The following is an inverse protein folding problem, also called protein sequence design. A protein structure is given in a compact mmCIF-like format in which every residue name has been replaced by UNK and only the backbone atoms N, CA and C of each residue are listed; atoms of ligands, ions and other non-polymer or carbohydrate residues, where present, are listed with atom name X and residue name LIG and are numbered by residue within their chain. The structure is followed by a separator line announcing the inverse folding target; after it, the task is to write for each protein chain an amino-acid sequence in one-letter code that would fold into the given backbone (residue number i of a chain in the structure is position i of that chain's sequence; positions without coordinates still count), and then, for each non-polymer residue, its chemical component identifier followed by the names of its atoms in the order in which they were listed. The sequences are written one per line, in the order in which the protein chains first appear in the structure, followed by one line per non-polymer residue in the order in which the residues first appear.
data_IF_398272646978
#
_entry.id   IF_398272646978
#
_cell.length_a   1.000
_cell.length_b   1.000
_cell.length_c   1.000
_cell.angle_alpha   90.00
_cell.angle_beta   90.00
_cell.angle_gamma   90.00
#
_symmetry.space_group_name_H-M   'P 1'
#
loop_
_entity.id
_entity.type
_entity.pdbx_description
1 polymer ?
#
# COMPACT_ATOMS: atom_id res chain seq x y z
N UNK A 1 8.96 12.31 -21.47
CA UNK A 1 9.82 10.95 -22.33
C UNK A 1 10.26 12.24 -23.52
N UNK A 2 8.45 11.99 -24.64
CA UNK A 2 9.15 12.79 -25.63
C UNK A 2 9.71 14.16 -25.32
N UNK A 3 9.51 15.09 -24.62
CA UNK A 3 9.96 16.53 -24.38
C UNK A 3 11.24 16.12 -23.83
N UNK A 4 11.88 15.48 -23.39
CA UNK A 4 13.28 14.98 -22.62
C UNK A 4 14.22 14.49 -23.69
N UNK A 5 13.44 13.71 -24.46
CA UNK A 5 14.24 13.41 -25.89
C UNK A 5 14.40 14.49 -27.08
N UNK A 6 13.73 15.58 -27.03
CA UNK A 6 13.96 16.95 -27.67
C UNK A 6 14.57 17.95 -27.27
N UNK A 7 14.86 17.96 -25.66
CA UNK A 7 15.39 18.92 -25.04
C UNK A 7 16.40 18.52 -24.39
N UNK A 8 16.72 17.18 -24.58
CA UNK A 8 18.19 16.55 -23.74
C UNK A 8 18.75 15.53 -25.39
N UNK A 9 19.02 15.80 -26.45
CA UNK A 9 19.23 15.32 -27.14
C UNK A 9 20.87 14.27 -26.53
N UNK A 10 21.19 13.00 -27.21
CA UNK A 10 22.17 12.51 -26.79
C UNK A 10 22.70 12.32 -25.29
N UNK A 11 21.63 12.10 -24.36
CA UNK A 11 21.74 12.22 -23.25
C UNK A 11 20.92 10.48 -22.67
N UNK A 12 21.55 9.84 -22.35
CA UNK A 12 20.65 8.50 -21.86
C UNK A 12 19.13 8.63 -21.10
N UNK A 13 18.75 8.29 -21.52
CA UNK A 13 17.36 7.78 -20.57
C UNK A 13 17.18 6.80 -19.80
N UNK A 14 16.25 6.52 -18.91
CA UNK A 14 16.03 5.38 -18.14
C UNK A 14 14.28 5.58 -17.77
N UNK A 15 13.46 4.64 -18.27
CA UNK A 15 11.98 4.78 -17.68
C UNK A 15 12.10 3.38 -16.67
N UNK A 16 11.05 3.84 -15.54
CA UNK A 16 11.71 2.82 -13.84
C UNK A 16 9.95 2.79 -14.02
N UNK A 17 9.70 1.48 -14.11
CA UNK A 17 7.88 1.35 -13.87
C UNK A 17 7.57 0.70 -12.64
N UNK A 18 6.71 1.51 -11.88
CA UNK A 18 6.08 1.34 -10.82
C UNK A 18 5.31 -0.12 -10.48
N UNK A 19 5.59 -0.68 -11.57
CA UNK A 19 4.49 -2.31 -11.60
C UNK A 19 5.59 -3.48 -11.98
N UNK A 20 6.76 -2.98 -12.18
CA UNK A 20 8.31 -3.72 -12.10
C UNK A 20 8.42 -4.66 -10.96
N UNK A 21 8.14 -4.11 -10.01
CA UNK A 21 8.65 -5.14 -9.13
C UNK A 21 7.79 -6.02 -8.55
N UNK A 22 6.49 -6.30 -9.29
CA UNK A 22 5.59 -6.99 -8.46
C UNK A 22 5.15 -8.02 -9.59
N UNK A 23 6.23 -8.01 -10.73
CA UNK A 23 6.43 -9.21 -11.33
C UNK A 23 6.55 -10.60 -11.12
N UNK A 24 7.20 -10.88 -10.09
CA UNK A 24 7.51 -11.84 -9.79
C UNK A 24 6.74 -12.52 -8.67
N UNK A 25 5.35 -12.02 -8.74
CA UNK A 25 3.93 -12.33 -8.43
C UNK A 25 4.10 -13.84 -9.28
N UNK A 26 3.26 -14.89 -8.56
CA UNK A 26 2.81 -16.19 -8.85
C UNK A 26 1.81 -16.01 -10.12
N UNK A 27 1.17 -16.64 -10.69
CA UNK A 27 0.02 -16.95 -11.46
C UNK A 27 -1.07 -16.85 -10.64
N UNK A 28 -0.78 -17.56 -9.37
CA UNK A 28 -1.97 -17.69 -8.23
C UNK A 28 -2.29 -16.75 -7.44
N UNK A 29 -1.74 -15.63 -7.87
CA UNK A 29 -1.59 -14.22 -7.20
C UNK A 29 -1.99 -13.12 -8.09
N UNK A 30 -1.83 -13.34 -9.17
CA UNK A 30 -2.07 -11.94 -10.09
C UNK A 30 -3.22 -12.71 -10.94
N UNK A 31 -3.91 -13.95 -11.15
CA UNK A 31 -4.76 -14.40 -12.01
C UNK A 31 -6.04 -13.57 -11.53
N UNK A 32 -7.09 -13.17 -11.50
CA UNK A 32 -8.21 -13.14 -11.28
C UNK A 32 -8.96 -14.58 -11.60
N UNK A 33 -9.90 -14.53 -11.32
CA UNK A 33 -10.74 -15.84 -11.05
C UNK A 33 -11.99 -15.77 -11.98
N UNK A 34 -11.62 -14.72 -12.91
CA UNK A 34 -12.54 -14.60 -14.26
C UNK A 34 -12.75 -15.79 -15.19
N UNK A 35 -13.43 -15.98 -16.60
CA UNK A 35 -12.90 -16.00 -17.77
C UNK A 35 -11.53 -16.36 -18.11
N UNK A 36 -10.76 -17.71 -18.64
CA UNK A 36 -9.43 -17.49 -18.98
C UNK A 36 -8.99 -16.69 -19.88
N UNK A 37 -9.85 -16.29 -20.83
CA UNK A 37 -9.58 -15.99 -22.01
C UNK A 37 -9.55 -13.83 -21.72
N UNK A 38 -10.21 -13.70 -20.79
CA UNK A 38 -9.67 -12.10 -20.15
C UNK A 38 -8.51 -12.18 -20.07
N UNK A 39 -7.43 -12.92 -19.58
CA UNK A 39 -6.18 -12.90 -19.20
C UNK A 39 -5.20 -13.18 -20.84
N UNK A 40 -5.92 -14.11 -20.99
CA UNK A 40 -4.74 -14.27 -22.83
C UNK A 40 -5.09 -13.57 -23.72
N UNK A 41 -6.41 -12.74 -24.13
CA UNK A 41 -6.60 -11.68 -24.79
C UNK A 41 -6.38 -10.08 -24.66
N UNK A 42 -6.30 -9.97 -23.02
CA UNK A 42 -6.00 -8.44 -23.01
C UNK A 42 -5.67 -8.20 -21.60
N UNK A 43 -4.73 -9.73 -21.01
CA UNK A 43 -3.81 -9.36 -20.04
C UNK A 43 -4.59 -9.07 -18.86
N UNK A 44 -5.78 -9.13 -18.80
CA UNK A 44 -6.51 -8.85 -17.16
C UNK A 44 -5.80 -10.04 -16.13
N UNK A 45 -5.03 -8.97 -15.28
CA UNK A 45 -4.00 -9.91 -14.12
C UNK A 45 -4.36 -8.33 -13.10
N UNK A 46 -3.60 -9.13 -12.30
CA UNK A 46 -3.28 -7.98 -11.29
C UNK A 46 -1.67 -7.67 -11.36
N UNK A 47 -1.15 -6.14 -11.34
CA UNK A 47 -0.20 -5.70 -11.97
C UNK A 47 0.44 -4.82 -10.50
N UNK A 48 -0.55 -4.55 -9.64
CA UNK A 48 0.09 -3.68 -8.62
C UNK A 48 0.82 -2.53 -8.35
N UNK A 49 1.46 -1.48 -8.19
CA UNK A 49 1.62 -0.39 -8.03
C UNK A 49 2.19 -0.09 -6.57
N UNK A 50 2.85 1.29 -6.30
CA UNK A 50 3.87 1.71 -5.58
C UNK A 50 5.21 0.55 -5.91
N UNK A 51 5.72 -0.22 -6.67
CA UNK A 51 6.91 -0.85 -7.09
C UNK A 51 7.95 -0.37 -6.34
N UNK A 52 8.33 0.87 -7.16
CA UNK A 52 9.35 1.87 -6.55
C UNK A 52 9.47 1.68 -5.06
N UNK A 53 8.45 2.34 -4.32
CA UNK A 53 8.45 2.52 -2.61
C UNK A 53 8.43 1.13 -2.05
N UNK A 54 7.68 -0.15 -2.38
CA UNK A 54 8.04 -1.29 -1.88
C UNK A 54 9.39 -1.85 -1.99
N UNK A 55 9.92 -1.93 -3.46
CA UNK A 55 11.33 -2.23 -3.74
C UNK A 55 12.21 -1.27 -2.63
N UNK A 56 12.13 -0.29 -2.75
CA UNK A 56 13.17 0.66 -1.70
C UNK A 56 13.08 0.61 -0.40
N UNK A 57 11.74 0.30 0.38
CA UNK A 57 11.72 -0.09 2.05
C UNK A 57 12.17 -1.25 2.48
N UNK A 58 11.10 -2.16 1.76
CA UNK A 58 11.75 -3.56 1.66
C UNK A 58 13.07 -4.07 1.84
N UNK A 59 13.72 -3.47 0.72
CA UNK A 59 15.53 -3.69 1.00
C UNK A 59 16.26 -2.58 2.25
N UNK A 60 15.48 -1.76 1.89
CA UNK A 60 16.09 -0.74 3.26
C UNK A 60 16.03 -1.22 4.91
N UNK A 61 14.70 -1.96 4.74
CA UNK A 61 14.68 -2.92 6.39
C UNK A 61 15.60 -4.02 6.63
N UNK A 62 15.47 -4.70 4.84
CA UNK A 62 16.64 -5.66 5.07
C UNK A 62 18.20 -5.50 5.73
N UNK A 63 18.78 -4.04 5.50
CA UNK A 63 19.77 -3.73 5.34
C UNK A 63 20.03 -3.01 7.40
N UNK A 64 18.63 -2.50 7.93
CA UNK A 64 18.36 -2.21 9.17
C UNK A 64 18.39 -3.64 10.03
N UNK A 65 17.60 -4.42 9.85
CA UNK A 65 17.45 -5.49 10.43
C UNK A 65 19.32 -6.37 10.24
N UNK A 66 19.95 -5.85 9.33
CA UNK A 66 21.42 -6.83 9.46
C UNK A 66 21.38 -8.01 9.10
N UNK A 67 20.39 -8.20 7.53
CA UNK A 67 20.08 -9.69 7.41
C UNK A 67 20.07 -9.52 5.62
N UNK A 68 20.29 -10.63 5.05
CA UNK A 68 19.84 -10.74 3.56
C UNK A 68 18.58 -10.49 3.47
N UNK A 69 18.37 -9.99 1.95
CA UNK A 69 17.14 -9.54 1.84
C UNK A 69 16.46 -10.94 1.09
N UNK A 70 17.32 -11.89 0.92
CA UNK A 70 16.66 -12.89 0.39
C UNK A 70 16.05 -14.33 1.29
N UNK A 71 16.56 -13.65 2.72
CA UNK A 71 16.25 -14.35 3.86
C UNK A 71 14.63 -13.84 4.61
N UNK A 72 14.41 -13.00 4.43
CA UNK A 72 13.85 -11.88 4.93
C UNK A 72 12.30 -12.48 4.19
N UNK A 73 10.90 -12.39 5.36
CA UNK A 73 9.41 -12.23 4.90
C UNK A 73 8.81 -10.29 5.20
N UNK A 74 8.49 -10.11 4.47
CA UNK A 74 8.51 -8.59 4.62
C UNK A 74 7.03 -8.17 4.23
N UNK A 75 6.40 -7.72 4.70
CA UNK A 75 5.17 -6.33 4.33
C UNK A 75 5.72 -5.20 4.51
N UNK A 76 5.47 -4.63 3.30
CA UNK A 76 5.69 -2.97 3.37
C UNK A 76 4.53 -2.50 3.38
N UNK A 77 3.73 -1.58 4.14
CA UNK A 77 3.03 -0.81 4.06
C UNK A 77 3.24 0.64 3.72
N UNK A 78 2.95 0.75 2.09
CA UNK A 78 2.74 2.76 1.07
C UNK A 78 1.50 2.38 1.84
N UNK A 79 1.23 3.55 2.77
CA UNK A 79 0.08 4.27 3.12
C UNK A 79 -0.01 5.85 3.10
N UNK A 80 -0.60 6.43 1.79
CA UNK A 80 -0.51 7.56 1.72
C UNK A 80 -2.02 8.21 1.33
N UNK A 81 -2.23 8.84 0.26
CA UNK A 81 -3.32 9.08 -0.48
C UNK A 81 -3.92 7.97 -1.38
N UNK A 82 -2.64 7.37 -1.99
CA UNK A 82 -3.04 6.08 -2.36
C UNK A 82 -2.34 5.33 -1.31
N UNK A 83 -2.84 3.98 -1.03
CA UNK A 83 -2.35 3.45 -0.52
C UNK A 83 -2.13 1.76 -1.18
N UNK A 84 -1.54 1.19 -0.52
CA UNK A 84 -0.89 -0.43 -1.00
C UNK A 84 -0.27 -1.33 -0.32
N UNK A 85 -0.28 -2.39 -0.11
CA UNK A 85 0.51 -3.40 0.64
C UNK A 85 1.35 -4.01 -0.27
N UNK A 86 2.40 -4.78 -0.33
CA UNK A 86 3.31 -5.50 -0.83
C UNK A 86 3.73 -6.64 0.46
N UNK A 87 3.55 -8.04 0.04
CA UNK A 87 4.15 -9.28 0.52
C UNK A 87 5.53 -9.43 -0.04
N UNK A 88 6.41 -9.15 0.50
CA UNK A 88 7.99 -9.76 -0.18
C UNK A 88 8.43 -11.01 0.53
N UNK A 89 8.43 -12.08 0.19
CA UNK A 89 9.07 -13.22 0.55
C UNK A 89 10.58 -13.31 -0.43
N UNK A 90 11.57 -13.62 0.78
CA UNK A 90 12.89 -14.13 -0.09
C UNK A 90 13.75 -12.86 -1.37
N UNK A 91 13.42 -11.59 -1.11
CA UNK A 91 13.67 -10.48 -1.90
C UNK A 91 12.59 -10.76 -2.83
N UNK A 92 11.23 -11.41 -3.11
CA UNK A 92 10.82 -11.55 -4.13
C UNK A 92 8.82 -10.89 -3.73
N UNK A 93 8.18 -9.88 -4.86
CA UNK A 93 7.04 -9.70 -4.30
C UNK A 93 6.48 -11.02 -4.93
N UNK A 94 5.56 -11.41 -3.86
CA UNK A 94 4.66 -12.70 -3.71
C UNK A 94 3.47 -12.10 -3.98
N UNK A 95 2.57 -10.76 -3.34
CA UNK A 95 1.67 -10.83 -3.59
C UNK A 95 1.30 -9.10 -2.98
N UNK A 96 0.09 -8.24 -3.66
CA UNK A 96 0.55 -7.13 -3.76
C UNK A 96 -1.41 -6.33 -3.62
N UNK A 97 -1.46 -5.25 -2.77
CA UNK A 97 -2.86 -5.30 -2.79
C UNK A 97 -3.59 -4.65 -3.85
N UNK A 98 -3.28 -3.58 -4.51
CA UNK A 98 -3.80 -3.14 -6.05
C UNK A 98 -3.64 -4.15 -6.88
N UNK A 99 -4.51 -3.80 -8.39
CA UNK A 99 -4.77 -4.70 -8.84
C UNK A 99 -4.38 -4.29 -10.34
N UNK A 100 -5.31 -4.80 -11.29
CA UNK A 100 -5.23 -4.10 -12.83
C UNK A 100 -5.02 -2.12 -12.28
N UNK A 101 -5.89 -2.60 -11.26
CA UNK A 101 -5.63 -1.08 -11.65
C UNK A 101 -5.34 -0.04 -10.05
N UNK A 102 -5.05 0.77 -9.69
CA UNK A 102 -4.88 1.36 -8.27
C UNK A 102 -5.98 1.63 -7.68
N UNK A 103 -6.99 0.60 -8.11
CA UNK A 103 -8.62 1.09 -7.44
C UNK A 103 -8.81 -0.29 -6.52
N UNK A 104 -8.51 -1.28 -6.77
CA UNK A 104 -8.23 -2.54 -5.88
C UNK A 104 -7.70 -2.42 -4.64
N UNK A 105 -8.05 -3.45 -3.49
CA UNK A 105 -7.08 -3.16 -2.59
C UNK A 105 -7.78 -2.46 -1.21
N UNK A 106 -6.88 -1.37 -0.50
CA UNK A 106 -7.04 -0.57 0.65
C UNK A 106 -8.19 0.43 0.44
N UNK A 107 -8.91 0.59 1.23
CA UNK A 107 -9.86 1.88 1.29
C UNK A 107 -8.56 2.75 1.25
N UNK A 108 -8.95 3.92 0.42
CA UNK A 108 -7.97 5.22 0.16
C UNK A 108 -8.18 6.63 0.79
N UNK A 109 -7.98 7.64 0.18
CA UNK A 109 -7.88 8.77 0.37
C UNK A 109 -9.79 9.30 0.23
N UNK A 110 -9.23 8.90 -1.51
CA UNK A 110 -10.97 9.33 -2.25
C UNK A 110 -11.16 7.85 -2.71
N UNK A 111 -10.44 6.65 -3.09
CA UNK A 111 -10.36 5.15 -3.36
C UNK A 111 -11.32 4.56 -2.58
N UNK A 112 -12.51 3.51 -3.17
CA UNK A 112 -13.18 2.43 -2.22
C UNK A 112 -11.92 1.16 -1.58
N UNK A 113 -11.13 1.04 -3.02
CA UNK A 113 -10.77 0.21 -2.45
C UNK A 113 -12.00 -1.48 -2.72
N UNK A 114 -11.61 -2.73 -1.90
CA UNK A 114 -12.48 -3.83 -2.27
C UNK A 114 -13.61 -3.88 -1.43
N UNK A 115 -14.90 -3.91 -2.73
CA UNK A 115 -16.00 -3.61 -2.59
C UNK A 115 -16.55 -5.01 -3.34
N UNK A 116 -17.69 -5.22 -2.99
CA UNK A 116 -18.75 -6.41 -3.95
C UNK A 116 -18.58 -5.49 -5.19
N UNK A 117 -18.77 -6.00 -6.12
CA UNK A 117 -18.77 -5.79 -7.40
C UNK A 117 -20.13 -5.61 -8.00
N UNK A 118 -21.02 -6.70 -7.10
CA UNK A 118 -22.51 -6.31 -7.68
C UNK A 118 -23.12 -5.14 -7.01
N UNK A 119 -22.56 -4.43 -5.88
CA UNK A 119 -22.76 -3.15 -5.78
C UNK A 119 -22.59 -2.04 -7.07
N UNK A 120 -22.00 -1.84 -7.55
CA UNK A 120 -21.95 -1.23 -8.85
C UNK A 120 -23.07 -1.02 -9.61
N UNK A 121 -23.70 -2.69 -10.08
CA UNK A 121 -25.00 -2.70 -10.99
C UNK A 121 -25.49 -2.13 -10.54
N UNK A 122 -26.05 -2.59 -9.14
CA UNK A 122 -27.05 -1.99 -7.80
C UNK A 122 -27.03 -0.26 -8.19
N UNK A 123 -25.77 -0.19 -7.65
CA UNK A 123 -26.47 1.91 -7.65
C UNK A 123 -26.98 2.64 -8.96
N UNK A 124 -25.69 1.63 -9.93
CA UNK A 124 -25.88 2.17 -11.50
C UNK A 124 -27.50 2.38 -11.93
N UNK A 125 -28.36 1.02 -11.39
CA UNK A 125 -29.64 0.81 -11.81
C UNK A 125 -30.41 1.41 -10.90
N UNK A 126 -30.43 2.05 -9.30
CA UNK A 126 -31.17 3.05 -8.57
C UNK A 126 -30.99 4.10 -8.78
N UNK A 127 -29.98 4.57 -9.22
CA UNK A 127 -29.09 6.29 -9.24
C UNK A 127 -29.29 6.69 -10.83
N UNK A 128 -29.75 5.41 -11.94
CA UNK A 128 -29.35 6.03 -13.09
C UNK A 128 -28.15 6.58 -13.59
N UNK A 129 -27.00 6.25 -12.56
CA UNK A 129 -25.28 6.40 -13.53
C UNK A 129 -24.97 6.06 -14.07
N UNK A 130 -24.12 6.21 -14.92
CA UNK A 130 -23.39 5.90 -16.28
C UNK A 130 -21.85 5.22 -15.45
N UNK A 131 -21.53 4.75 -16.39
CA UNK A 131 -20.53 3.87 -16.10
C UNK A 131 -19.01 4.64 -16.07
N UNK A 132 -19.29 6.18 -16.47
CA UNK A 132 -18.41 6.59 -15.87
C UNK A 132 -18.76 7.38 -14.97
N UNK A 133 -20.08 7.96 -14.41
CA UNK A 133 -19.68 8.20 -13.19
C UNK A 133 -19.65 7.34 -11.53
N UNK A 134 -20.14 6.19 -11.88
CA UNK A 134 -19.78 5.09 -11.16
C UNK A 134 -18.22 4.84 -10.92
N UNK A 135 -17.02 5.32 -12.02
CA UNK A 135 -15.60 5.03 -12.21
C UNK A 135 -15.48 6.40 -11.17
N UNK A 136 -16.24 7.80 -11.71
CA UNK A 136 -15.58 8.81 -10.65
C UNK A 136 -15.95 8.63 -9.16
N UNK A 137 -17.23 7.87 -8.85
CA UNK A 137 -17.16 8.04 -7.54
C UNK A 137 -16.72 6.87 -7.06
N UNK A 138 -16.08 5.43 -6.91
CA UNK A 138 -15.15 5.02 -6.69
C UNK A 138 -13.67 5.86 -7.21
N UNK A 139 -13.37 6.26 -7.22
CA UNK A 139 -12.09 6.69 -7.36
C UNK A 139 -12.04 8.24 -6.73
N UNK A 140 -12.85 9.20 -6.85
CA UNK A 140 -13.00 10.57 -6.59
C UNK A 140 -13.97 10.66 -5.57
N UNK A 141 -15.22 10.05 -4.85
CA UNK A 141 -15.80 10.60 -4.29
C UNK A 141 -16.30 9.45 -2.83
N UNK A 142 -15.31 8.13 -2.84
CA UNK A 142 -15.32 7.35 -1.80
C UNK A 142 -13.80 7.26 -1.17
N UNK A 143 -13.88 6.19 -0.13
CA UNK A 143 -12.55 6.61 0.90
C UNK A 143 -12.64 6.72 1.75
N UNK A 144 -11.55 7.57 2.54
CA UNK A 144 -11.80 8.10 3.98
C UNK A 144 -13.01 9.71 3.20
N UNK A 145 -13.02 10.40 2.30
CA UNK A 145 -13.54 11.71 1.83
C UNK A 145 -15.02 11.07 1.87
N UNK A 146 -15.34 9.96 0.84
CA UNK A 146 -17.26 9.46 1.33
C UNK A 146 -17.42 9.25 2.27
N UNK A 147 -16.55 8.19 3.24
CA UNK A 147 -17.40 8.00 5.15
C UNK A 147 -17.41 8.97 5.37
N UNK A 148 -16.04 9.49 5.86
CA UNK A 148 -15.99 11.04 7.11
C UNK A 148 -17.05 11.89 6.40
N UNK A 149 -17.19 12.05 4.89
CA UNK A 149 -17.73 13.59 5.21
C UNK A 149 -17.19 14.59 4.58
N UNK A 150 -16.01 14.74 5.10
CA UNK A 150 -14.92 15.75 5.50
C UNK A 150 -13.79 16.18 4.91
N UNK A 151 -13.01 14.79 3.88
CA UNK A 151 -11.66 15.31 3.43
C UNK A 151 -10.80 14.07 3.44
N UNK A 152 -10.33 14.45 2.07
CA UNK A 152 -9.46 12.90 1.74
C UNK A 152 -8.14 13.01 2.19
N UNK A 153 -7.81 14.30 3.09
CA UNK A 153 -6.54 14.37 3.84
C UNK A 153 -6.96 13.45 5.25
N UNK A 154 -5.91 12.95 5.66
CA UNK A 154 -6.10 11.56 6.88
C UNK A 154 -5.97 12.52 8.18
N UNK A 155 -5.09 13.99 7.91
CA UNK A 155 -4.88 14.45 9.16
C UNK A 155 -6.20 15.35 9.57
N UNK A 156 -7.06 16.12 8.89
CA UNK A 156 -8.20 16.56 9.05
C UNK A 156 -9.45 15.78 8.99
N UNK A 157 -9.35 14.34 8.87
CA UNK A 157 -10.26 13.39 9.47
C UNK A 157 -9.41 12.51 10.88
N UNK A 158 -8.42 12.71 10.96
CA UNK A 158 -7.93 12.40 12.55
C UNK A 158 -8.40 13.65 12.99
N UNK A 159 -8.20 14.62 12.80
CA UNK A 159 -8.55 16.03 13.62
C UNK A 159 -9.99 16.14 14.32
N UNK A 160 -11.02 16.01 13.34
CA UNK A 160 -12.48 15.71 13.36
C UNK A 160 -12.71 14.58 14.37
N UNK A 161 -11.70 13.68 13.92
CA UNK A 161 -12.12 12.24 15.00
C UNK A 161 -11.71 12.26 16.66
N UNK A 162 -10.79 12.77 16.43
CA UNK A 162 -10.45 13.56 18.15
C UNK A 162 -11.26 14.55 18.93
N UNK A 163 -12.00 15.44 17.88
CA UNK A 163 -12.97 16.44 18.21
C UNK A 163 -14.34 15.53 18.37
N UNK A 164 -14.52 14.17 18.33
CA UNK A 164 -15.59 13.15 18.47
C UNK A 164 -16.49 12.85 17.23
N UNK A 165 -16.53 13.67 16.10
CA UNK A 165 -16.98 13.40 14.63
C UNK A 165 -16.78 11.77 14.33
N UNK A 166 -17.94 11.17 14.90
CA UNK A 166 -18.34 9.26 14.64
C UNK A 166 -18.00 9.27 12.90
N UNK A 167 -18.05 9.64 12.14
CA UNK A 167 -18.02 9.50 10.85
C UNK A 167 -16.80 9.30 10.57
N UNK A 168 -15.77 10.57 10.94
CA UNK A 168 -14.64 10.58 10.80
C UNK A 168 -13.59 9.45 11.64
N UNK A 169 -14.06 8.66 12.65
CA UNK A 169 -13.44 7.95 13.44
C UNK A 169 -14.01 6.73 12.63
N UNK A 170 -15.24 6.26 12.33
CA UNK A 170 -15.72 4.87 11.58
C UNK A 170 -14.82 5.15 10.51
N UNK A 171 -14.17 5.95 9.42
CA UNK A 171 -13.28 6.29 8.56
C UNK A 171 -12.14 5.95 8.90
N UNK A 172 -11.31 6.06 9.93
CA UNK A 172 -10.22 5.68 9.93
C UNK A 172 -10.29 4.26 10.66
N UNK A 173 -11.13 3.45 11.33
CA UNK A 173 -11.06 2.49 12.07
C UNK A 173 -11.68 1.70 10.58
N UNK A 174 -12.31 1.94 9.26
CA UNK A 174 -12.18 1.32 8.80
C UNK A 174 -11.26 1.03 7.71
N UNK A 175 -9.95 1.92 7.53
CA UNK A 175 -8.91 2.47 6.86
C UNK A 175 -8.05 1.09 7.33
N UNK A 176 -7.66 1.45 8.70
CA UNK A 176 -7.25 0.55 9.95
C UNK A 176 -7.48 -0.94 9.24
N UNK A 177 -8.50 -1.14 9.61
CA UNK A 177 -8.93 -2.95 10.13
C UNK A 177 -8.75 -3.27 8.04
N UNK A 178 -8.91 -2.09 7.22
CA UNK A 178 -8.45 -3.24 6.13
C UNK A 178 -6.98 -3.33 6.10
N UNK A 179 -6.57 -2.86 6.19
CA UNK A 179 -4.94 -2.44 6.41
C UNK A 179 -4.41 -4.03 7.24
N UNK A 180 -4.81 -4.42 8.30
CA UNK A 180 -5.03 -5.46 9.29
C UNK A 180 -5.25 -6.33 8.42
N UNK A 181 -6.45 -6.61 7.65
CA UNK A 181 -6.94 -7.62 6.91
C UNK A 181 -5.85 -8.10 5.91
N UNK A 182 -5.66 -7.31 5.52
CA UNK A 182 -4.37 -7.63 4.50
C UNK A 182 -2.64 -7.78 5.21
N UNK A 183 -2.44 -7.23 6.26
CA UNK A 183 -1.45 -7.67 6.81
C UNK A 183 -1.47 -9.40 6.83
N UNK A 184 -2.66 -9.46 7.78
CA UNK A 184 -3.08 -11.14 8.02
C UNK A 184 -3.01 -11.92 7.22
N UNK A 185 -3.62 -11.56 6.02
CA UNK A 185 -3.83 -12.28 4.65
C UNK A 185 -2.12 -12.66 3.93
N UNK A 186 -1.24 -11.47 4.56
CA UNK A 186 0.20 -11.78 3.68
C UNK A 186 1.09 -12.70 4.48
N UNK A 187 0.52 -12.60 5.95
CA UNK A 187 1.53 -13.02 6.93
C UNK A 187 0.88 -14.86 6.83
N UNK A 188 -0.26 -15.37 6.54
CA UNK A 188 -1.10 -16.27 5.84
C UNK A 188 -0.38 -17.13 4.10
N UNK A 189 -0.27 -15.95 3.66
CA UNK A 189 0.15 -17.10 2.20
C UNK A 189 1.72 -16.61 2.65
N UNK A 190 2.75 -15.90 3.02
CA UNK A 190 4.12 -15.70 3.18
C UNK A 190 4.37 -17.43 4.45
N UNK A 191 3.83 -17.47 4.91
CA UNK A 191 3.68 -18.42 6.26
C UNK A 191 4.69 -18.12 7.10
N UNK A 192 3.97 -16.76 7.80
CA UNK A 192 4.92 -16.03 8.80
C UNK A 192 5.14 -14.73 7.95
N UNK A 193 5.84 -13.68 9.09
CA UNK A 193 6.36 -12.54 8.69
C UNK A 193 7.94 -12.37 9.70
N UNK A 194 8.27 -11.72 9.08
CA UNK A 194 9.85 -11.27 9.93
C UNK A 194 10.02 -9.56 10.40
N UNK A 195 9.21 -9.14 9.30
CA UNK A 195 9.42 -7.34 9.66
C UNK A 195 8.10 -6.96 8.67
N UNK A 196 7.57 -6.05 9.34
CA UNK A 196 6.41 -4.90 9.03
C UNK A 196 6.89 -3.94 8.69
N UNK A 197 6.58 -3.12 7.83
CA UNK A 197 7.07 -1.92 7.42
C UNK A 197 6.18 -0.72 6.54
N UNK A 198 6.19 0.72 7.66
CA UNK A 198 5.04 1.48 7.63
C UNK A 198 6.11 2.72 6.76
N UNK A 199 5.53 3.58 5.79
CA UNK A 199 6.19 4.20 4.48
C UNK A 199 4.85 5.31 4.03
N UNK A 200 5.10 5.64 3.60
CA UNK A 200 4.36 7.00 2.83
C UNK A 200 3.81 7.95 3.64
N UNK A 201 3.03 9.05 2.91
CA UNK A 201 2.83 10.12 4.04
C UNK A 201 2.00 10.04 5.17
N UNK A 202 0.84 8.89 5.40
CA UNK A 202 0.52 8.14 6.62
C UNK A 202 1.34 7.68 7.25
N UNK A 203 1.72 6.47 6.58
CA UNK A 203 2.73 5.90 7.17
C UNK A 203 4.03 6.23 8.13
N UNK A 204 4.65 7.01 7.86
CA UNK A 204 5.34 7.76 7.95
C UNK A 204 5.18 8.80 9.27
N UNK A 205 4.10 9.59 8.94
CA UNK A 205 3.75 10.52 10.43
C UNK A 205 2.53 10.61 11.07
N UNK A 206 1.89 9.41 10.92
CA UNK A 206 0.62 9.30 11.85
C UNK A 206 0.63 8.47 12.65
N UNK A 207 1.25 8.60 13.61
CA UNK A 207 1.76 7.52 14.84
C UNK A 207 0.28 6.87 15.23
N UNK A 208 -0.73 7.38 15.41
CA UNK A 208 -1.85 7.12 16.20
C UNK A 208 -2.61 5.89 14.98
N UNK A 209 -2.36 6.17 13.09
CA UNK A 209 -2.72 4.52 12.59
C UNK A 209 -1.75 3.58 12.73
N UNK A 210 -0.52 3.94 12.97
CA UNK A 210 0.07 3.25 13.35
C UNK A 210 -0.36 2.32 14.55
N UNK A 211 -0.47 2.91 15.36
CA UNK A 211 -0.40 2.13 17.32
C UNK A 211 -1.74 1.36 16.87
N UNK A 212 -2.77 2.04 16.24
CA UNK A 212 -4.51 1.33 15.96
C UNK A 212 -4.07 0.05 15.34
N UNK A 213 -3.22 0.36 14.30
CA UNK A 213 -3.19 -1.02 13.21
C UNK A 213 -2.30 -2.56 13.93
N UNK A 214 -0.83 -2.15 14.58
CA UNK A 214 -0.48 -2.89 15.46
C UNK A 214 -1.12 -3.39 16.75
N UNK A 215 -1.63 -2.74 17.13
CA UNK A 215 -2.44 -3.29 18.70
C UNK A 215 -3.25 -4.06 18.05
N UNK A 216 -4.21 -4.28 17.05
CA UNK A 216 -4.84 -5.14 16.12
C UNK A 216 -4.12 -6.61 16.25
N UNK A 217 -2.95 -6.65 16.36
CA UNK A 217 -2.02 -7.39 15.73
C UNK A 217 -1.45 -7.94 17.08
N UNK A 218 -1.57 -7.50 18.19
CA UNK A 218 -0.95 -8.10 19.53
C UNK A 218 -0.94 -9.45 19.52
N UNK A 219 -2.45 -9.86 19.84
CA UNK A 219 -2.15 -11.46 19.46
C UNK A 219 -1.43 -12.55 18.49
N UNK A 220 -0.40 -11.77 17.73
CA UNK A 220 0.31 -12.68 16.97
C UNK A 220 1.87 -12.82 17.29
N UNK A 221 1.51 -11.28 18.61
CA UNK A 221 3.02 -11.15 19.01
C UNK A 221 3.91 -10.32 18.42
N UNK A 222 2.80 -8.98 17.93
CA UNK A 222 3.36 -7.88 17.22
C UNK A 222 2.98 -6.79 18.12
N UNK A 223 4.28 -6.63 19.02
CA UNK A 223 4.15 -5.50 19.85
C UNK A 223 4.69 -4.45 19.74
N UNK A 224 4.11 -2.72 19.78
CA UNK A 224 4.52 -1.63 19.87
C UNK A 224 5.13 -1.51 21.07
N UNK A 225 6.15 -0.46 20.56
CA UNK A 225 6.94 0.57 21.52
C UNK A 225 6.15 1.94 21.06
N UNK A 226 5.60 1.94 21.93
CA UNK A 226 4.59 3.38 21.82
C UNK A 226 5.59 4.52 22.08
N UNK A 227 6.85 4.59 22.53
CA UNK A 227 7.29 5.85 22.82
C UNK A 227 8.68 5.73 21.51
N UNK A 228 9.09 5.15 21.12
CA UNK A 228 9.64 4.86 19.73
C UNK A 228 8.41 5.01 18.32
N UNK A 229 7.32 4.64 18.42
CA UNK A 229 6.11 5.06 17.74
C UNK A 229 5.68 6.34 17.84
N UNK A 230 6.49 6.92 18.32
CA UNK A 230 6.32 9.18 18.12
C UNK A 230 7.36 9.31 17.20
N UNK A 231 7.65 9.07 16.68
CA UNK A 231 8.34 9.27 15.43
C UNK A 231 8.02 9.82 14.37
N UNK A 232 8.61 10.68 13.49
CA UNK A 232 7.62 11.00 12.31
C UNK A 232 9.00 10.93 11.65
N UNK A 233 8.86 10.56 10.26
CA UNK A 233 9.57 11.13 8.65
C UNK A 233 11.13 10.13 9.28
N UNK A 234 11.43 9.24 10.24
CA UNK A 234 13.02 8.85 10.58
C UNK A 234 12.74 7.72 10.22
N UNK A 235 13.70 7.15 9.78
CA UNK A 235 13.86 5.09 9.70
C UNK A 235 14.14 4.84 11.21
N UNK A 236 13.03 4.04 11.61
CA UNK A 236 13.45 3.83 13.03
C UNK A 236 12.86 2.62 13.30
N UNK A 237 13.35 1.26 14.05
CA UNK A 237 12.26 0.21 14.69
C UNK A 237 11.57 0.96 15.69
N UNK A 238 9.98 0.51 15.54
CA UNK A 238 8.76 1.03 16.42
C UNK A 238 8.51 -0.31 17.04
N UNK A 239 8.94 -1.02 17.12
CA UNK A 239 8.33 -2.75 17.91
C UNK A 239 9.58 -2.81 19.38
N UNK A 240 9.01 -3.53 20.19
CA UNK A 240 9.73 -3.74 21.45
C UNK A 240 10.85 -4.52 21.23
N UNK A 241 11.62 -4.86 22.08
CA UNK A 241 12.38 -6.10 21.69
C UNK A 241 11.74 -7.47 22.01
N UNK A 242 10.57 -7.60 22.85
CA UNK A 242 9.85 -9.03 22.88
C UNK A 242 8.86 -9.38 21.67
N UNK A 243 8.48 -8.50 20.82
CA UNK A 243 7.73 -8.46 20.00
C UNK A 243 8.62 -9.74 18.74
N UNK A 244 7.75 -11.03 18.25
CA UNK A 244 8.33 -11.64 17.34
C UNK A 244 8.37 -11.21 16.35
N UNK A 245 8.05 -10.20 15.65
CA UNK A 245 8.22 -9.51 14.47
C UNK A 245 8.65 -7.84 14.60
N UNK A 246 9.15 -7.89 13.59
CA UNK A 246 9.84 -6.32 13.79
C UNK A 246 9.30 -5.02 13.34
N UNK A 247 8.95 -4.03 13.91
CA UNK A 247 8.10 -3.06 12.77
C UNK A 247 8.41 -1.75 12.92
N UNK A 248 8.64 -1.52 11.70
CA UNK A 248 9.38 -0.46 11.26
C UNK A 248 9.18 0.85 10.63
N UNK A 249 9.09 2.11 10.58
CA UNK A 249 9.29 3.41 10.17
C UNK A 249 9.98 3.56 9.34
N UNK A 250 9.85 3.76 7.78
CA UNK A 250 11.29 3.92 6.79
C UNK A 250 10.68 4.76 6.17
N UNK A 251 11.12 6.14 5.56
CA UNK A 251 10.38 7.05 5.12
C UNK A 251 11.02 6.68 3.35
N UNK A 252 10.25 6.61 2.66
CA UNK A 252 10.22 5.78 0.94
C UNK A 252 10.94 7.63 0.51
N UNK A 253 11.93 6.52 -0.61
CA UNK A 253 12.63 7.89 -1.33
C UNK A 253 12.64 7.32 -2.92
N UNK A 254 12.15 7.66 -4.06
CA UNK A 254 11.47 6.93 -5.02
C UNK A 254 12.45 7.54 -6.05
N UNK A 255 12.51 8.40 -5.62
CA UNK A 255 13.79 9.89 -6.91
C UNK A 255 14.71 8.97 -6.70
N UNK A 256 14.95 8.78 -5.64
CA UNK A 256 16.72 8.17 -5.43
C UNK A 256 16.43 6.95 -5.68
N UNK A 257 15.56 6.01 -5.66
CA UNK A 257 15.49 4.40 -6.43
C UNK A 257 15.47 4.87 -7.57
N UNK A 258 14.73 5.78 -8.43
CA UNK A 258 15.02 6.15 -10.08
C UNK A 258 16.67 6.61 -10.33
N UNK A 259 16.90 7.56 -9.22
CA UNK A 259 18.15 7.63 -9.90
C UNK A 259 19.23 6.48 -9.54
N UNK A 260 19.10 5.72 -8.56
CA UNK A 260 19.98 4.85 -8.74
C UNK A 260 19.72 3.69 -9.82
N UNK A 261 18.80 3.02 -9.83
CA UNK A 261 17.95 2.56 -11.18
C UNK A 261 19.11 3.36 -12.36
N UNK A 262 19.01 3.80 -12.86
CA UNK A 262 19.49 5.26 -13.47
C UNK A 262 21.12 4.96 -13.77
N UNK A 263 21.69 5.59 -13.01
CA UNK A 263 23.23 4.72 -12.53
C UNK A 263 23.64 3.46 -12.93
N UNK A 264 22.97 2.51 -12.42
CA UNK A 264 23.38 1.55 -12.63
C UNK A 264 23.29 0.79 -14.13
N UNK A 265 22.52 1.55 -15.07
CA UNK A 265 22.07 1.41 -16.33
C UNK A 265 23.25 2.14 -17.66
N UNK A 266 23.90 3.30 -16.95
CA UNK A 266 24.73 4.50 -17.57
C UNK A 266 26.49 3.47 -17.60
#
# INVERSE_FOLDING_TARGET
IRVCKKLLSGKPQVAVFDTSFHTTMPEKAYLYPLPYKYYEKYKIKRYGFHGTSHRYVSRRCAQLMNKPYEELRIISCHLGNGASLAAVKYGKCVDTSMGLTPLEGLMMGTRCGDIDPAIIKFIMEKEGLTIEEIDDMMNKESGLLGVSGISNDSRDVLKAAKEGNYRAQLALEMFDYRIVKYIGAYIAVMGGVDAIVFTAGIGENQQETRKSIISQLEPFGIILDEEANKVRGEEKKISTSDSKVDVFVIPTNEELMIARDTLALL
#
